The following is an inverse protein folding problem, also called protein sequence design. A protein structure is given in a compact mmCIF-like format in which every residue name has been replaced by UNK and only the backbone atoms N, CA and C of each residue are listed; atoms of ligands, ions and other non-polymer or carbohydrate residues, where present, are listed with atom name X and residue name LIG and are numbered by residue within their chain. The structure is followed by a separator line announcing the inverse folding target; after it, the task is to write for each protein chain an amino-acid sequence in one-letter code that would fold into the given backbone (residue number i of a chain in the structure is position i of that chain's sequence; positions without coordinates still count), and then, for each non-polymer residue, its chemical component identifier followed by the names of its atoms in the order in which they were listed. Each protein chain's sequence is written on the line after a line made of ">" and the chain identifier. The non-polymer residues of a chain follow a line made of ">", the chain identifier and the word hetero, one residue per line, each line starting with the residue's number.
data_IF_143753633329
#
_entry.id   IF_143753633329
#
_cell.length_a   1.000
_cell.length_b   1.000
_cell.length_c   1.000
_cell.angle_alpha   90.00
_cell.angle_beta   90.00
_cell.angle_gamma   90.00
#
_symmetry.space_group_name_H-M   'P 1'
#
loop_
_entity.id
_entity.type
_entity.pdbx_description
1 polymer ?
#
# COMPACT_ATOMS: atom_id res chain seq x y z
N UNK A 1 19.95 -2.26 51.21
CA UNK A 1 20.47 -2.66 50.68
C UNK A 1 20.77 -3.96 49.92
N UNK A 2 19.74 -4.46 48.69
CA UNK A 2 19.11 -5.48 48.62
C UNK A 2 19.72 -5.62 47.74
N UNK A 3 20.87 -5.01 46.72
CA UNK A 3 21.90 -4.77 45.79
C UNK A 3 21.39 -5.77 44.42
N UNK A 4 20.18 -5.69 44.44
CA UNK A 4 19.46 -5.69 42.80
C UNK A 4 18.34 -4.88 42.56
N UNK A 5 18.23 -4.01 41.79
CA UNK A 5 17.09 -3.41 41.16
C UNK A 5 15.78 -4.08 39.97
N UNK A 6 14.78 -3.97 40.34
CA UNK A 6 13.86 -4.34 39.51
C UNK A 6 13.30 -3.09 38.52
N UNK A 7 13.09 -3.62 37.05
CA UNK A 7 12.42 -2.59 35.55
C UNK A 7 11.71 -1.94 36.22
N UNK A 8 10.28 -2.42 37.48
CA UNK A 8 9.67 -1.87 38.01
C UNK A 8 10.24 -0.77 38.55
N UNK A 9 10.83 -0.53 39.48
CA UNK A 9 11.86 0.04 40.86
C UNK A 9 12.30 1.28 39.72
N UNK A 10 12.44 0.92 39.38
CA UNK A 10 13.51 1.87 37.88
C UNK A 10 12.03 2.77 37.03
N UNK A 11 11.20 2.51 36.58
CA UNK A 11 10.14 2.96 35.89
C UNK A 11 9.38 4.04 37.48
N UNK A 12 9.60 3.55 38.48
CA UNK A 12 8.80 3.87 39.20
C UNK A 12 9.28 5.07 40.33
N UNK A 13 10.78 5.60 39.89
CA UNK A 13 11.39 6.27 40.48
C UNK A 13 12.14 7.40 39.38
N UNK A 14 11.62 6.95 37.89
CA UNK A 14 11.84 8.06 36.92
C UNK A 14 10.46 8.98 37.10
N UNK A 15 10.78 10.31 36.72
CA UNK A 15 9.57 11.21 36.60
C UNK A 15 8.66 10.94 35.40
N UNK A 16 7.51 10.95 35.53
CA UNK A 16 6.87 10.62 33.87
C UNK A 16 7.13 11.50 32.50
N UNK A 17 7.59 12.55 32.81
CA UNK A 17 7.99 13.30 31.61
C UNK A 17 9.43 13.14 31.29
N UNK A 18 10.30 11.84 31.88
CA UNK A 18 11.53 11.13 31.36
C UNK A 18 11.55 10.16 31.00
N UNK A 19 10.21 9.82 30.28
CA UNK A 19 10.25 7.95 29.22
C UNK A 19 10.34 8.11 28.44
N UNK A 20 11.68 8.51 27.98
CA UNK A 20 11.87 8.81 26.79
C UNK A 20 12.70 6.89 26.23
N UNK A 21 12.69 6.31 25.21
CA UNK A 21 13.60 5.07 24.87
C UNK A 21 14.57 5.46 25.47
N UNK A 22 15.12 6.42 24.65
CA UNK A 22 16.68 6.98 24.37
C UNK A 22 17.65 7.27 25.84
N UNK A 23 16.52 7.70 26.52
CA UNK A 23 16.91 7.96 28.39
C UNK A 23 17.04 7.00 29.30
N UNK A 24 16.10 5.92 29.31
CA UNK A 24 16.05 4.41 29.60
C UNK A 24 17.29 3.73 29.04
N UNK A 25 17.19 3.39 27.97
CA UNK A 25 19.02 2.84 28.01
C UNK A 25 19.82 3.56 28.41
N UNK A 26 20.23 5.18 28.48
CA UNK A 26 21.27 5.30 29.06
C UNK A 26 21.38 5.43 30.27
N UNK A 27 20.27 5.52 31.52
CA UNK A 27 20.04 4.57 32.68
C UNK A 27 20.46 3.54 33.08
N UNK A 28 20.02 2.81 31.77
CA UNK A 28 20.36 1.12 32.26
C UNK A 28 21.34 1.00 32.18
N UNK A 29 21.97 1.75 31.03
CA UNK A 29 23.60 1.76 30.61
C UNK A 29 24.51 2.14 31.79
N UNK A 30 24.32 2.92 32.42
CA UNK A 30 24.73 3.83 33.61
C UNK A 30 24.60 2.81 34.61
N UNK A 31 23.22 2.17 34.85
CA UNK A 31 23.32 1.47 36.16
C UNK A 31 24.29 -0.19 36.05
N UNK A 32 24.20 -0.36 34.52
CA UNK A 32 25.29 -1.79 34.22
C UNK A 32 26.64 -1.11 34.73
N UNK A 33 27.10 0.27 34.36
CA UNK A 33 28.67 0.20 34.54
C UNK A 33 28.95 0.67 36.34
N UNK A 34 27.37 0.58 36.97
CA UNK A 34 27.94 0.76 38.44
C UNK A 34 27.84 -0.69 39.23
N UNK A 35 28.02 -1.85 38.23
CA UNK A 35 27.56 -3.27 38.96
C UNK A 35 26.33 -3.53 39.47
N UNK A 36 25.08 -2.92 39.51
CA UNK A 36 23.86 -2.90 40.05
C UNK A 36 23.58 -3.79 39.23
N UNK A 37 22.90 -5.11 39.92
CA UNK A 37 22.21 -6.28 39.16
C UNK A 37 20.75 -5.90 39.06
N UNK A 38 20.25 -5.87 37.81
CA UNK A 38 19.01 -5.02 36.95
C UNK A 38 17.99 -6.94 36.86
N UNK A 39 17.39 -6.85 37.57
CA UNK A 39 16.02 -8.86 38.00
C UNK A 39 15.08 -7.84 36.74
N UNK A 40 14.70 -8.71 35.74
CA UNK A 40 12.76 -8.49 35.50
C UNK A 40 12.63 -9.33 36.81
N UNK A 41 10.73 -9.04 37.04
CA UNK A 41 10.22 -9.27 38.31
C UNK A 41 9.75 -10.86 38.01
N UNK A 42 10.52 -11.97 38.70
CA UNK A 42 9.82 -13.34 38.62
C UNK A 42 10.67 -13.95 39.66
N UNK A 43 9.86 -13.66 40.86
CA UNK A 43 10.33 -15.15 41.97
C UNK A 43 11.55 -14.92 42.75
N UNK A 44 11.29 -14.40 44.03
CA UNK A 44 12.36 -14.60 45.15
C UNK A 44 12.23 -15.68 45.70
N UNK A 45 13.54 -16.50 45.08
CA UNK A 45 13.79 -17.94 45.97
C UNK A 45 15.55 -17.60 45.58
N UNK A 46 16.31 -18.30 46.84
CA UNK A 46 17.89 -18.51 46.59
C UNK A 46 17.88 -19.54 45.61
N UNK A 47 18.55 -19.32 44.57
CA UNK A 47 18.79 -20.79 44.01
C UNK A 47 20.69 -20.68 43.87
N UNK A 48 21.21 -21.41 44.09
CA UNK A 48 22.31 -22.21 44.07
C UNK A 48 22.56 -22.57 42.42
N UNK A 49 23.67 -21.91 41.65
CA UNK A 49 24.02 -22.65 40.40
C UNK A 49 23.79 -23.79 39.91
N UNK A 50 23.05 -23.95 38.89
CA UNK A 50 23.31 -25.27 37.96
C UNK A 50 23.95 -24.87 36.76
N UNK A 51 25.11 -25.27 36.07
CA UNK A 51 24.81 -25.88 34.83
C UNK A 51 24.00 -25.75 33.81
N UNK A 52 24.01 -24.41 33.06
CA UNK A 52 23.07 -24.61 32.35
C UNK A 52 22.70 -25.62 30.92
N UNK A 53 22.21 -26.56 30.85
CA UNK A 53 22.51 -28.24 29.66
C UNK A 53 21.61 -27.49 28.45
N UNK A 54 22.73 -27.69 27.64
CA UNK A 54 22.55 -27.41 26.35
C UNK A 54 20.67 -27.56 25.62
N UNK A 55 19.89 -28.13 26.27
CA UNK A 55 18.60 -28.66 26.07
C UNK A 55 17.60 -27.71 26.95
N UNK A 56 18.02 -26.37 27.97
CA UNK A 56 17.33 -25.15 28.09
C UNK A 56 17.55 -24.00 27.05
N UNK A 57 18.81 -24.09 26.71
CA UNK A 57 18.96 -22.90 25.98
C UNK A 57 18.46 -23.32 24.38
N UNK A 58 18.10 -24.14 24.22
CA UNK A 58 17.52 -24.78 23.05
C UNK A 58 15.58 -24.77 23.13
N UNK A 59 14.82 -24.73 24.17
CA UNK A 59 13.93 -24.80 24.59
C UNK A 59 13.54 -22.92 24.58
N UNK A 60 14.27 -22.26 25.67
CA UNK A 60 14.43 -20.87 24.99
C UNK A 60 14.46 -20.32 23.81
N UNK A 61 15.25 -20.80 23.01
CA UNK A 61 15.14 -20.43 21.33
C UNK A 61 14.19 -20.62 21.17
N UNK A 62 13.45 -21.91 21.07
CA UNK A 62 12.45 -22.04 20.52
C UNK A 62 10.72 -21.28 20.83
N UNK A 63 10.88 -21.22 21.95
CA UNK A 63 9.91 -20.28 22.63
C UNK A 63 9.69 -18.98 22.02
N UNK A 64 11.40 -18.58 22.00
CA UNK A 64 11.52 -17.42 20.95
C UNK A 64 11.03 -17.15 19.89
N UNK A 65 10.93 -18.02 19.25
CA UNK A 65 10.59 -18.19 17.56
C UNK A 65 9.04 -18.54 17.46
N UNK A 66 8.64 -18.93 18.24
CA UNK A 66 6.71 -18.85 18.35
C UNK A 66 6.35 -18.05 18.69
N UNK A 67 6.72 -17.21 19.18
CA UNK A 67 5.85 -15.60 19.73
C UNK A 67 5.80 -14.58 18.02
N UNK A 68 4.95 -14.67 17.08
CA UNK A 68 5.16 -14.03 16.37
C UNK A 68 5.02 -12.55 16.45
N UNK A 69 4.70 -11.93 17.69
CA UNK A 69 5.05 -10.27 18.26
C UNK A 69 6.35 -10.02 18.17
N UNK A 70 6.97 -11.04 18.79
CA UNK A 70 8.56 -10.64 19.16
C UNK A 70 9.26 -10.78 17.73
N UNK A 71 8.89 -12.09 16.42
CA UNK A 71 9.61 -11.85 15.30
C UNK A 71 9.26 -10.87 14.57
N UNK A 72 7.73 -10.51 14.86
CA UNK A 72 7.97 -8.83 14.41
C UNK A 72 8.50 -7.49 14.69
N UNK A 73 8.48 -7.69 15.64
CA UNK A 73 9.15 -6.50 16.75
C UNK A 73 11.03 -7.04 15.94
N UNK A 74 11.20 -7.92 16.22
CA UNK A 74 12.92 -8.34 15.56
C UNK A 74 13.34 -7.68 14.11
N UNK A 75 12.22 -8.36 13.24
CA UNK A 75 12.40 -7.74 12.03
C UNK A 75 12.08 -6.00 11.98
N UNK A 76 10.85 -5.90 12.27
CA UNK A 76 10.55 -4.49 12.19
C UNK A 76 12.22 -3.29 12.36
N UNK A 77 13.07 -3.90 13.81
CA UNK A 77 14.17 -3.90 14.09
C UNK A 77 15.18 -3.82 13.41
N UNK A 78 15.49 -4.93 12.73
CA UNK A 78 16.51 -4.93 11.25
C UNK A 78 16.63 -3.78 10.15
N UNK A 79 15.34 -3.64 9.87
CA UNK A 79 14.88 -2.41 8.95
C UNK A 79 15.35 -0.64 9.32
N UNK A 80 16.37 -0.03 8.95
CA UNK A 80 16.59 1.07 9.57
C UNK A 80 15.68 1.95 8.88
N UNK A 81 15.00 3.00 9.75
CA UNK A 81 13.85 4.29 9.79
C UNK A 81 14.46 4.75 8.09
N UNK A 82 13.88 5.79 7.23
CA UNK A 82 14.21 6.00 5.80
C UNK A 82 14.46 7.46 6.65
N UNK A 83 15.24 8.22 5.47
CA UNK A 83 15.72 9.93 6.25
C UNK A 83 14.53 10.26 5.11
N UNK A 84 14.43 11.51 5.46
CA UNK A 84 13.11 12.24 4.77
C UNK A 84 13.34 12.70 3.45
N UNK A 85 14.69 12.15 2.97
CA UNK A 85 15.05 12.50 1.02
C UNK A 85 14.57 10.98 0.69
N UNK A 86 15.11 10.05 1.30
CA UNK A 86 14.70 8.58 0.93
C UNK A 86 13.87 8.66 0.76
N UNK A 87 12.28 9.14 1.91
CA UNK A 87 10.71 8.87 1.78
C UNK A 87 10.61 9.58 -0.12
N UNK A 88 10.98 10.77 0.41
CA UNK A 88 10.92 11.96 -0.98
C UNK A 88 10.91 10.92 -2.36
N UNK A 89 12.12 10.23 -2.35
CA UNK A 89 12.59 9.28 -3.61
C UNK A 89 11.84 8.60 -3.41
N UNK A 90 11.57 7.48 -2.86
CA UNK A 90 11.07 6.28 -2.95
C UNK A 90 9.11 6.59 -3.22
N UNK A 91 8.68 7.89 -2.89
CA UNK A 91 7.19 8.49 -3.24
C UNK A 91 7.44 8.73 -4.44
N UNK A 92 8.70 9.45 -4.74
CA UNK A 92 8.33 9.93 -6.81
C UNK A 92 8.34 8.60 -7.70
N UNK A 93 9.03 7.53 -6.83
CA UNK A 93 9.33 6.05 -7.92
C UNK A 93 7.63 5.68 -7.29
N UNK A 94 7.12 5.48 -7.18
CA UNK A 94 5.88 4.90 -6.39
C UNK A 94 5.09 5.39 -7.54
N UNK A 95 5.27 7.18 -7.30
CA UNK A 95 3.91 8.30 -8.41
C UNK A 95 4.01 7.58 -9.73
N UNK A 96 5.58 7.62 -10.36
CA UNK A 96 6.19 7.19 -11.48
C UNK A 96 5.99 6.22 -12.08
N UNK A 97 5.83 4.97 -11.19
CA UNK A 97 5.08 3.58 -11.25
C UNK A 97 3.94 3.66 -11.95
N UNK A 98 3.51 4.19 -10.80
CA UNK A 98 1.54 4.38 -11.02
C UNK A 98 1.16 4.71 -12.00
N UNK A 99 2.09 5.90 -12.71
CA UNK A 99 1.21 6.42 -13.95
C UNK A 99 1.80 6.07 -15.37
N UNK A 100 3.04 4.61 -15.00
CA UNK A 100 3.22 3.89 -16.43
C UNK A 100 2.26 2.88 -16.42
N UNK A 101 1.71 2.30 -15.15
CA UNK A 101 0.91 1.47 -15.03
C UNK A 101 -0.31 2.11 -15.63
N UNK A 102 -0.80 3.01 -15.17
CA UNK A 102 -2.07 3.63 -16.02
C UNK A 102 -1.82 3.96 -17.51
N UNK A 103 -0.68 4.17 -18.13
CA UNK A 103 -0.34 4.21 -19.00
C UNK A 103 -0.75 3.27 -19.82
N UNK A 104 0.26 2.15 -19.50
CA UNK A 104 -0.12 0.76 -20.32
C UNK A 104 -1.46 -0.03 -19.97
N UNK A 105 -2.18 0.46 -18.95
CA UNK A 105 -3.56 -0.12 -19.00
C UNK A 105 -4.23 0.69 -19.75
N UNK A 106 -4.21 1.79 -19.87
CA UNK A 106 -5.54 2.77 -20.70
C UNK A 106 -5.17 2.96 -22.05
N UNK A 107 -3.65 2.06 -22.38
CA UNK A 107 -3.63 1.81 -23.74
C UNK A 107 -3.99 0.58 -24.59
N UNK A 108 -4.98 -0.58 -23.92
CA UNK A 108 -5.74 -1.76 -23.94
C UNK A 108 -7.15 -1.58 -24.27
N UNK A 109 -7.60 -2.35 -25.39
CA UNK A 109 -9.20 -2.06 -26.09
C UNK A 109 -9.89 -2.32 -25.06
N UNK A 110 -9.68 -3.21 -23.61
CA UNK A 110 -10.73 -3.27 -22.82
C UNK A 110 -11.06 -2.74 -21.53
N UNK A 111 -9.88 -1.44 -21.63
CA UNK A 111 -9.90 -0.53 -20.41
C UNK A 111 -11.28 0.24 -20.34
N UNK A 112 -11.53 0.75 -21.37
CA UNK A 112 -12.90 1.63 -21.63
C UNK A 112 -14.16 0.60 -20.97
N UNK A 113 -14.39 -0.39 -21.66
CA UNK A 113 -15.35 -1.22 -21.29
C UNK A 113 -15.56 -1.75 -19.27
N UNK A 114 -14.28 -1.49 -18.97
CA UNK A 114 -14.24 -2.01 -17.42
C UNK A 114 -14.77 -0.22 -16.49
N UNK A 115 -14.38 0.72 -17.08
CA UNK A 115 -14.44 1.91 -16.43
C UNK A 115 -15.92 2.18 -16.99
N UNK A 116 -16.57 1.72 -18.01
CA UNK A 116 -17.93 2.03 -18.03
C UNK A 116 -18.71 0.96 -16.85
N UNK A 117 -18.40 -0.35 -16.83
CA UNK A 117 -18.96 -1.21 -16.42
C UNK A 117 -18.92 -1.16 -14.92
N UNK A 118 -17.66 -0.12 -14.54
CA UNK A 118 -17.56 -0.07 -12.98
C UNK A 118 -18.70 1.57 -12.85
N UNK A 119 -18.17 2.26 -13.70
CA UNK A 119 -19.40 3.63 -13.05
C UNK A 119 -20.55 3.56 -13.07
N UNK A 120 -20.95 2.64 -14.14
CA UNK A 120 -22.68 1.78 -14.30
C UNK A 120 -22.94 1.22 -12.74
N UNK A 121 -21.60 0.55 -11.83
CA UNK A 121 -22.42 -0.11 -10.83
C UNK A 121 -22.39 0.78 -9.69
N UNK A 122 -21.63 2.04 -9.86
CA UNK A 122 -21.60 3.31 -9.09
C UNK A 122 -22.47 3.94 -9.45
N UNK A 123 -23.45 4.12 -10.24
CA UNK A 123 -24.80 4.82 -10.44
C UNK A 123 -25.79 4.44 -10.89
N UNK A 124 -25.99 2.79 -10.40
CA UNK A 124 -27.13 1.79 -10.67
C UNK A 124 -28.39 2.38 -9.13
N UNK A 125 -29.23 1.91 -9.33
CA UNK A 125 -30.21 2.62 -8.38
C UNK A 125 -30.76 0.92 -7.95
N UNK A 126 -30.59 -0.02 -6.56
CA UNK A 126 -29.61 0.55 -5.75
C UNK A 126 -28.08 -0.04 -6.78
N UNK A 127 -27.36 1.29 -5.58
CA UNK A 127 -25.52 1.34 -6.06
C UNK A 127 -25.31 -0.28 -5.59
N UNK A 128 -24.53 -0.66 -6.77
CA UNK A 128 -24.28 -2.18 -6.88
C UNK A 128 -22.70 -2.06 -5.98
N UNK A 129 -22.24 -0.67 -6.48
CA UNK A 129 -20.73 -0.86 -5.54
C UNK A 129 -20.55 0.57 -4.74
N UNK A 130 -19.38 0.61 -3.87
CA UNK A 130 -19.42 1.12 -2.94
C UNK A 130 -18.55 2.40 -3.17
N UNK A 131 -19.17 3.70 -3.49
CA UNK A 131 -18.30 4.66 -3.56
C UNK A 131 -16.96 5.13 -3.37
N UNK A 132 -16.86 5.08 -1.89
CA UNK A 132 -15.79 5.70 -1.39
C UNK A 132 -14.73 4.57 -1.47
N UNK A 133 -15.24 2.91 -1.99
CA UNK A 133 -14.01 2.18 -2.12
C UNK A 133 -13.45 1.75 -3.37
N UNK A 134 -14.32 2.72 -4.52
CA UNK A 134 -13.57 2.88 -5.54
C UNK A 134 -13.24 4.07 -6.34
N UNK A 135 -13.78 5.45 -5.82
CA UNK A 135 -13.26 6.77 -5.67
C UNK A 135 -12.38 7.45 -4.96
N UNK A 136 -11.54 8.60 -5.49
CA UNK A 136 -10.99 8.86 -4.40
C UNK A 136 -11.58 9.56 -3.71
N UNK A 137 -10.40 10.27 -2.72
CA UNK A 137 -11.03 10.64 -1.16
C UNK A 137 -11.54 12.26 -1.16
N UNK A 138 -11.13 12.64 -2.51
CA UNK A 138 -11.08 14.26 -2.94
C UNK A 138 -12.69 14.49 -3.34
N UNK A 139 -13.55 13.39 -3.72
CA UNK A 139 -15.18 13.50 -4.44
C UNK A 139 -15.84 13.03 -3.86
N UNK A 140 -15.29 12.59 -2.17
CA UNK A 140 -16.71 11.78 -1.54
C UNK A 140 -17.75 12.92 -0.94
N UNK A 141 -16.77 13.88 -0.84
CA UNK A 141 -17.63 15.46 -0.31
C UNK A 141 -18.74 15.76 -1.65
N UNK A 142 -18.13 15.67 -2.67
CA UNK A 142 -19.13 16.06 -3.82
C UNK A 142 -19.56 14.64 -4.63
N UNK A 143 -20.07 14.19 -3.97
CA UNK A 143 -20.36 12.67 -4.35
C UNK A 143 -21.70 12.36 -4.97
N UNK A 144 -22.53 13.37 -5.12
CA UNK A 144 -23.71 13.66 -5.34
C UNK A 144 -23.61 14.48 -7.30
N UNK A 145 -22.51 15.17 -6.94
CA UNK A 145 -21.89 15.94 -8.22
C UNK A 145 -21.14 15.32 -9.18
N UNK A 146 -20.30 14.48 -8.71
CA UNK A 146 -19.18 13.49 -9.56
C UNK A 146 -20.69 12.38 -10.33
N UNK A 147 -21.35 11.77 -9.41
CA UNK A 147 -22.06 10.44 -10.07
C UNK A 147 -23.09 11.18 -11.29
N UNK A 148 -23.65 12.55 -11.33
CA UNK A 148 -24.08 13.32 -12.43
C UNK A 148 -23.18 13.41 -13.86
N UNK A 149 -21.79 13.92 -13.15
CA UNK A 149 -20.68 13.92 -14.05
C UNK A 149 -20.37 12.49 -14.64
N UNK A 150 -20.48 11.21 -13.69
CA UNK A 150 -20.15 10.05 -14.31
C UNK A 150 -21.39 9.43 -15.14
N UNK A 151 -22.39 9.61 -15.11
CA UNK A 151 -23.65 9.70 -16.57
C UNK A 151 -23.10 10.11 -17.75
N UNK A 152 -22.71 11.33 -17.53
CA UNK A 152 -22.54 11.96 -19.02
C UNK A 152 -21.21 11.41 -19.62
N UNK A 153 -19.93 10.87 -18.63
CA UNK A 153 -19.05 10.71 -18.66
C UNK A 153 -19.72 8.96 -19.56
N UNK A 154 -19.75 8.05 -18.88
CA UNK A 154 -20.39 7.01 -19.51
C UNK A 154 -21.07 7.16 -20.94
N UNK A 155 -21.69 7.93 -21.25
CA UNK A 155 -22.33 7.62 -22.74
C UNK A 155 -20.76 8.55 -23.52
N UNK A 156 -20.27 9.53 -22.75
CA UNK A 156 -19.60 9.81 -24.22
C UNK A 156 -18.08 9.00 -24.06
N UNK A 157 -17.76 8.18 -23.15
CA UNK A 157 -16.89 6.92 -23.41
C UNK A 157 -17.02 6.15 -24.03
N UNK A 158 -18.54 5.30 -23.87
CA UNK A 158 -19.09 4.72 -24.98
C UNK A 158 -19.20 4.93 -26.43
N UNK A 159 -19.65 6.32 -26.74
CA UNK A 159 -19.34 6.49 -28.32
C UNK A 159 -18.19 6.43 -28.39
N UNK A 160 -17.14 6.98 -27.80
CA UNK A 160 -15.55 7.34 -28.31
C UNK A 160 -14.72 5.97 -28.38
N UNK A 161 -15.30 5.18 -27.54
CA UNK A 161 -15.03 3.71 -27.54
C UNK A 161 -15.70 3.06 -29.03
N UNK A 162 -16.69 2.61 -29.09
CA UNK A 162 -17.17 2.54 -30.53
C UNK A 162 -16.40 2.88 -31.88
N UNK A 163 -16.52 4.69 -31.66
CA UNK A 163 -15.35 5.23 -32.77
C UNK A 163 -14.00 4.61 -32.68
N UNK A 164 -13.27 4.32 -31.91
CA UNK A 164 -11.86 3.57 -31.87
C UNK A 164 -11.86 2.02 -32.13
N UNK A 165 -12.94 1.57 -31.76
CA UNK A 165 -13.17 -0.01 -32.26
C UNK A 165 -13.41 -0.24 -33.84
N UNK A 166 -14.41 0.99 -34.19
CA UNK A 166 -14.40 0.89 -35.99
C UNK A 166 -12.91 1.38 -36.56
N UNK A 167 -12.38 2.28 -36.39
CA UNK A 167 -11.49 2.47 -37.06
C UNK A 167 -10.26 1.75 -36.68
N UNK A 168 -10.31 0.69 -35.18
CA UNK A 168 -9.05 -0.13 -35.37
C UNK A 168 -9.61 -1.25 -36.69
N UNK A 169 -10.88 -1.67 -36.40
CA UNK A 169 -11.35 -2.69 -37.83
C UNK A 169 -11.28 -2.20 -39.08
N UNK A 170 -10.68 -0.91 -39.25
CA UNK A 170 -10.65 -0.65 -40.54
C UNK A 170 -9.34 -0.28 -41.06
N UNK A 171 -8.34 -0.03 -39.88
CA UNK A 171 -6.97 -0.11 -39.95
C UNK A 171 -6.68 -1.83 -40.23
N UNK A 172 -7.15 -2.35 -39.21
CA UNK A 172 -6.81 -3.71 -39.46
C UNK A 172 -6.90 -4.30 -40.82
N UNK A 173 -8.20 -3.52 -41.39
CA UNK A 173 -9.02 -4.54 -42.67
C UNK A 173 -7.89 -3.34 -44.06
N UNK A 174 -7.29 -2.72 -43.95
CA UNK A 174 -6.68 -1.68 -44.97
C UNK A 174 -5.51 -2.14 -45.66
N UNK A 175 -5.52 -1.79 -47.26
CA UNK A 175 -4.43 -1.82 -47.57
C UNK A 175 -3.52 -1.29 -47.57
N UNK A 176 -1.79 -1.56 -47.63
CA UNK A 176 -0.53 -1.15 -46.66
C UNK A 176 -0.23 0.86 -47.28
N UNK A 177 -0.56 0.86 -47.90
CA UNK A 177 -0.83 1.82 -48.96
C UNK A 177 -1.50 3.28 -48.01
N UNK A 178 -2.62 2.63 -47.25
CA UNK A 178 -3.55 3.70 -46.49
C UNK A 178 -3.74 3.03 -45.05
N UNK A 179 -2.79 2.27 -44.57
CA UNK A 179 -3.05 1.92 -43.18
C UNK A 179 -2.04 2.70 -42.77
N UNK A 180 -1.00 3.60 -42.85
CA UNK A 180 -0.13 4.47 -42.25
C UNK A 180 -1.44 5.60 -41.75
N UNK A 181 -2.39 6.09 -42.21
CA UNK A 181 -2.95 7.43 -42.27
C UNK A 181 -4.30 6.77 -41.31
N UNK A 182 -4.56 5.38 -41.34
CA UNK A 182 -5.97 5.05 -40.84
C UNK A 182 -4.84 4.62 -39.55
N UNK A 183 -3.80 4.38 -39.43
CA UNK A 183 -3.10 4.25 -37.88
C UNK A 183 -3.37 5.60 -37.51
N UNK A 184 -2.84 6.59 -38.03
CA UNK A 184 -2.61 7.98 -37.68
C UNK A 184 -3.73 8.28 -36.56
N UNK A 185 -5.41 8.05 -37.13
CA UNK A 185 -6.44 8.47 -37.12
C UNK A 185 -7.02 8.06 -35.78
N UNK A 186 -6.07 6.33 -35.66
CA UNK A 186 -6.78 5.72 -34.73
C UNK A 186 -6.03 6.14 -33.43
N UNK A 187 -4.93 6.64 -33.70
CA UNK A 187 -3.97 6.35 -32.71
C UNK A 187 -4.35 7.90 -31.89
N UNK A 188 -5.16 9.09 -32.41
CA UNK A 188 -5.80 10.35 -32.17
C UNK A 188 -6.43 10.28 -31.58
N UNK A 189 -7.98 9.04 -31.98
CA UNK A 189 -8.81 8.99 -31.60
C UNK A 189 -8.51 7.81 -30.00
N UNK A 190 -7.90 7.61 -29.77
CA UNK A 190 -7.31 6.60 -28.71
C UNK A 190 -6.60 7.46 -27.72
N UNK A 191 -5.48 8.02 -28.43
CA UNK A 191 -5.45 9.24 -27.36
C UNK A 191 -6.32 9.98 -26.28
N UNK A 192 -7.35 10.50 -27.22
CA UNK A 192 -8.93 11.28 -26.68
C UNK A 192 -9.43 10.67 -25.86
N UNK A 193 -9.84 9.26 -26.43
CA UNK A 193 -10.22 8.52 -25.00
C UNK A 193 -9.45 8.02 -23.76
N UNK A 194 -8.33 7.99 -24.22
CA UNK A 194 -7.79 7.39 -22.91
C UNK A 194 -7.28 8.85 -21.86
N UNK A 195 -7.44 9.87 -22.46
CA UNK A 195 -7.61 11.20 -21.38
C UNK A 195 -9.09 11.20 -20.99
N UNK A 196 -10.26 10.65 -21.39
CA UNK A 196 -11.25 10.56 -20.41
C UNK A 196 -11.11 9.53 -19.51
N UNK A 197 -10.27 8.44 -19.54
CA UNK A 197 -9.90 7.48 -18.48
C UNK A 197 -9.78 8.08 -16.88
N UNK A 198 -8.88 9.26 -16.77
CA UNK A 198 -8.41 10.11 -15.74
C UNK A 198 -9.74 10.49 -14.97
N UNK A 199 -10.99 10.94 -16.04
CA UNK A 199 -12.29 11.60 -15.43
C UNK A 199 -12.94 11.01 -14.27
N UNK A 200 -12.70 9.82 -14.13
CA UNK A 200 -13.30 8.72 -13.59
C UNK A 200 -12.96 9.03 -12.16
N UNK A 201 -12.03 9.58 -12.25
CA UNK A 201 -11.21 9.93 -10.43
C UNK A 201 -11.00 8.47 -10.05
N UNK A 202 -11.16 7.59 -10.37
CA UNK A 202 -11.05 5.88 -9.73
C UNK A 202 -9.63 5.89 -9.10
N UNK A 203 -9.77 4.92 -7.50
CA UNK A 203 -8.71 4.71 -7.01
C UNK A 203 -7.53 3.90 -7.60
N UNK A 204 -6.14 4.05 -7.22
CA UNK A 204 -4.63 3.03 -7.79
C UNK A 204 -5.63 1.73 -7.40
N UNK A 205 -6.11 1.08 -6.48
CA UNK A 205 -6.23 -0.07 -6.10
C UNK A 205 -7.17 -0.70 -7.51
N UNK A 206 -8.01 0.35 -7.84
CA UNK A 206 -9.06 -0.20 -9.03
C UNK A 206 -8.33 -0.66 -9.96
N UNK A 207 -7.79 0.42 -10.18
CA UNK A 207 -6.81 0.70 -11.82
C UNK A 207 -5.89 -0.98 -11.66
N UNK A 208 -5.29 -1.34 -10.43
CA UNK A 208 -4.42 -2.45 -10.33
C UNK A 208 -5.26 -3.95 -10.82
N UNK A 209 -6.76 -3.55 -10.34
CA UNK A 209 -7.54 -4.72 -10.36
C UNK A 209 -7.77 -5.09 -11.85
N UNK A 210 -8.10 -3.88 -12.78
CA UNK A 210 -8.01 -4.17 -13.93
C UNK A 210 -7.04 -4.70 -14.95
N UNK A 211 -5.73 -4.65 -14.17
CA UNK A 211 -4.45 -5.29 -14.85
C UNK A 211 -5.10 -6.60 -14.42
N UNK A 212 -5.56 -7.32 -13.65
CA UNK A 212 -5.46 -8.37 -13.12
C UNK A 212 -6.44 -9.07 -14.27
N UNK A 213 -7.20 -8.17 -14.75
CA UNK A 213 -7.82 -8.93 -15.60
C UNK A 213 -7.17 -9.03 -17.10
N UNK A 214 -6.30 -7.96 -17.41
CA UNK A 214 -5.26 -8.05 -17.93
C UNK A 214 -4.75 -9.61 -18.59
N UNK A 215 -3.95 -9.88 -17.32
CA UNK A 215 -3.39 -10.89 -17.54
C UNK A 215 -4.20 -12.42 -17.60
N UNK A 216 -5.48 -12.60 -17.62
CA UNK A 216 -6.89 -13.01 -17.54
C UNK A 216 -7.00 -13.40 -18.80
N UNK A 217 -6.97 -12.31 -20.06
CA UNK A 217 -7.47 -11.94 -21.17
C UNK A 217 -6.22 -13.00 -22.13
N UNK A 218 -5.11 -13.20 -21.40
CA UNK A 218 -3.68 -13.57 -22.23
C UNK A 218 -3.76 -15.03 -21.99
#
# INVERSE_FOLDING_TARGET
>A
DQGHLTVGDINEALPRDFVTPEKLEEVLKKLKSLEVEIVEQLDAAPRQKPVESAAEAEKTRLDILDDPVRMYLKQMGQVPLLTREQEVEISKRIEEAELEVKRILYGLGFTAKEHIALAEKLTADPPKERFDRVTLDKVIETRDKHLKTLHRLIKKVREEDGGVDKKYLDWRKAPKNRAEKLSLEFNKLNDKLQKNFSKFLFKQKVIEEMGLVADNIH
#
